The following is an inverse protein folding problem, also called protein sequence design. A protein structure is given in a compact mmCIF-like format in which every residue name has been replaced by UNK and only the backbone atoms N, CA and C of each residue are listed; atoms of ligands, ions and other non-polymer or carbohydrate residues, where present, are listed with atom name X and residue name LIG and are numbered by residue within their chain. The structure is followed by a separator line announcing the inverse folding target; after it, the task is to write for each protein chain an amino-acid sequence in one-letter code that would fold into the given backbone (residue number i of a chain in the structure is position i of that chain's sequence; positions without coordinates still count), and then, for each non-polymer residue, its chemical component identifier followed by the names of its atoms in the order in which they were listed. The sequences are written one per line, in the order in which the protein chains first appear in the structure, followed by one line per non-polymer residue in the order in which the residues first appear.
data_IF_045982846492
#
_entry.id   IF_045982846492
#
_cell.length_a   1.000
_cell.length_b   1.000
_cell.length_c   1.000
_cell.angle_alpha   90.00
_cell.angle_beta   90.00
_cell.angle_gamma   90.00
#
_symmetry.space_group_name_H-M   'P 1'
#
loop_
_entity.id
_entity.type
_entity.pdbx_description
1 polymer ?
#
# COMPACT_ATOMS: atom_id res chain seq x y z
N UNK A 1 8.79 20.42 -33.93
CA UNK A 1 8.90 20.54 -32.54
C UNK A 1 9.64 22.00 -32.53
N UNK A 2 9.23 22.85 -31.66
CA UNK A 2 9.20 24.59 -30.95
C UNK A 2 10.53 23.99 -29.69
N UNK A 3 12.11 24.14 -29.82
CA UNK A 3 12.59 24.56 -28.70
C UNK A 3 12.48 25.29 -27.60
N UNK A 4 11.82 24.78 -26.37
CA UNK A 4 11.66 25.39 -25.27
C UNK A 4 12.72 26.62 -24.92
N UNK A 5 12.06 27.97 -24.87
CA UNK A 5 13.14 29.35 -24.54
C UNK A 5 13.59 29.17 -23.28
N UNK A 6 14.84 29.94 -23.31
CA UNK A 6 15.30 29.26 -21.88
C UNK A 6 14.89 30.61 -20.78
N UNK A 7 13.76 31.40 -21.32
CA UNK A 7 12.76 33.02 -20.37
C UNK A 7 11.63 32.35 -19.90
N UNK A 8 11.50 31.43 -19.09
CA UNK A 8 9.88 30.96 -18.20
C UNK A 8 10.38 31.19 -17.05
N UNK A 9 9.71 32.49 -16.57
CA UNK A 9 9.77 33.39 -15.38
C UNK A 9 9.27 32.23 -14.24
N UNK A 10 10.17 31.06 -13.22
CA UNK A 10 9.98 30.37 -12.21
C UNK A 10 9.70 31.09 -10.89
N UNK A 11 9.58 31.97 -10.95
CA UNK A 11 9.25 32.87 -9.40
C UNK A 11 8.43 32.52 -8.30
N UNK A 12 7.25 32.60 -9.60
CA UNK A 12 5.92 32.03 -9.20
C UNK A 12 5.45 30.28 -8.65
N UNK A 13 6.90 29.37 -8.60
CA UNK A 13 6.53 28.00 -8.32
C UNK A 13 7.01 27.85 -7.07
N UNK A 14 6.15 27.64 -5.56
CA UNK A 14 6.54 27.59 -4.63
C UNK A 14 7.25 26.68 -4.43
N UNK A 15 8.72 26.51 -3.25
CA UNK A 15 9.45 25.53 -2.64
C UNK A 15 9.11 25.50 -1.50
N UNK A 16 8.46 24.01 -1.09
CA UNK A 16 8.16 24.18 0.22
C UNK A 16 8.93 22.83 0.93
N UNK A 17 9.93 23.15 1.52
CA UNK A 17 11.01 22.25 2.33
C UNK A 17 10.09 21.02 3.37
N UNK A 18 10.66 19.93 3.64
CA UNK A 18 10.16 18.94 4.49
C UNK A 18 11.44 17.94 4.86
N UNK A 19 11.35 17.47 5.80
CA UNK A 19 12.51 16.34 6.14
C UNK A 19 12.10 15.17 4.94
N UNK A 20 11.06 14.78 5.22
CA UNK A 20 10.03 13.77 4.16
C UNK A 20 8.75 13.93 3.59
N UNK A 21 9.01 13.43 2.15
CA UNK A 21 7.98 13.70 1.21
C UNK A 21 7.69 12.30 0.88
N UNK A 22 6.41 11.85 1.29
CA UNK A 22 5.95 11.14 1.19
C UNK A 22 4.94 10.73 -0.21
N UNK A 23 4.66 10.11 -1.39
CA UNK A 23 3.79 10.70 -3.13
C UNK A 23 2.83 9.12 -2.67
N UNK A 24 1.04 8.97 -1.94
CA UNK A 24 0.39 8.52 -2.16
C UNK A 24 -0.08 8.30 -0.23
N UNK A 25 -1.56 8.73 -0.70
CA UNK A 25 -2.19 8.63 0.95
C UNK A 25 -2.86 6.70 1.41
N UNK A 26 -2.34 5.85 0.51
CA UNK A 26 -2.96 4.57 0.63
C UNK A 26 -2.37 3.76 2.39
N UNK A 27 -2.29 2.68 2.35
CA UNK A 27 -2.33 2.18 3.96
C UNK A 27 -0.62 2.36 4.04
N UNK A 28 0.37 2.21 3.11
CA UNK A 28 1.38 1.87 3.24
C UNK A 28 2.67 3.67 3.38
N UNK A 29 2.10 4.40 2.77
CA UNK A 29 2.28 5.92 2.63
C UNK A 29 1.41 6.46 4.30
N UNK A 30 0.13 5.89 4.73
CA UNK A 30 -0.18 6.81 5.78
C UNK A 30 0.63 5.97 7.39
N UNK A 31 0.72 4.74 7.27
CA UNK A 31 1.69 3.84 8.26
C UNK A 31 3.14 4.60 7.66
N UNK A 32 3.65 4.55 7.26
CA UNK A 32 5.19 5.63 7.04
C UNK A 32 4.81 6.92 7.74
N UNK A 33 3.84 7.65 7.08
CA UNK A 33 3.93 9.08 7.40
C UNK A 33 3.73 9.08 9.00
N UNK A 34 2.69 8.24 9.45
CA UNK A 34 2.46 8.42 11.01
C UNK A 34 3.80 8.35 12.10
N UNK A 35 4.75 6.86 11.31
CA UNK A 35 6.20 6.21 11.97
C UNK A 35 6.72 7.90 12.34
N UNK A 36 7.06 8.22 10.74
CA UNK A 36 7.65 9.33 10.49
C UNK A 36 7.14 10.83 11.45
N UNK A 37 6.28 10.90 11.59
CA UNK A 37 5.51 12.37 12.29
C UNK A 37 5.46 11.89 13.81
N UNK A 38 5.10 10.38 14.37
CA UNK A 38 5.82 10.41 15.85
C UNK A 38 7.15 10.33 16.07
N UNK A 39 8.26 9.88 15.10
CA UNK A 39 9.56 10.47 15.47
C UNK A 39 9.78 11.87 15.38
N UNK A 40 9.19 13.15 15.00
CA UNK A 40 9.11 14.55 15.08
C UNK A 40 9.67 14.98 14.03
N UNK A 41 9.29 14.07 12.92
CA UNK A 41 9.93 14.68 11.44
C UNK A 41 8.96 15.50 11.08
N UNK A 42 9.07 16.68 9.90
CA UNK A 42 8.23 17.35 9.17
C UNK A 42 8.17 16.71 7.97
N UNK A 43 7.01 15.85 7.93
CA UNK A 43 6.40 15.20 6.92
C UNK A 43 5.26 15.99 5.63
N UNK A 44 5.37 15.50 4.98
CA UNK A 44 4.61 16.32 3.62
C UNK A 44 3.97 14.76 2.93
N UNK A 45 2.35 14.57 3.13
CA UNK A 45 1.94 13.35 2.31
C UNK A 45 1.15 13.97 1.28
N UNK A 46 1.63 14.02 -0.10
CA UNK A 46 0.85 14.26 -1.26
C UNK A 46 0.03 13.02 -1.71
N UNK A 47 -1.16 13.15 -1.95
CA UNK A 47 -2.47 12.38 -2.22
C UNK A 47 -2.91 12.89 -3.65
N UNK A 48 -2.79 12.45 -4.66
CA UNK A 48 -4.41 12.59 -6.10
C UNK A 48 -5.74 12.62 -5.39
N UNK A 49 -5.73 11.92 -4.24
CA UNK A 49 -7.39 11.34 -4.17
C UNK A 49 -7.27 11.82 -2.71
N UNK A 50 -8.28 12.05 -1.77
CA UNK A 50 -8.87 12.32 -0.32
C UNK A 50 -8.28 10.80 0.07
N UNK A 51 -7.45 10.91 0.98
CA UNK A 51 -6.50 9.34 1.66
C UNK A 51 -7.73 8.11 1.76
N UNK A 52 -8.57 8.24 2.07
CA UNK A 52 -9.88 6.97 2.53
C UNK A 52 -10.45 6.72 1.14
N UNK A 53 -9.75 7.32 -0.05
CA UNK A 53 -10.39 6.94 -1.02
C UNK A 53 -9.05 6.27 -2.30
N UNK A 54 -8.08 6.03 -1.62
CA UNK A 54 -6.82 5.23 -1.92
C UNK A 54 -7.41 3.74 -2.01
N UNK A 55 -6.87 2.92 -3.12
CA UNK A 55 -7.39 1.71 -2.81
C UNK A 55 -7.18 0.61 -2.33
N UNK A 56 -6.52 0.74 -1.34
CA UNK A 56 -7.10 -0.14 -0.18
C UNK A 56 -7.66 -0.12 0.81
N UNK A 57 -8.85 1.16 0.55
CA UNK A 57 -10.27 1.02 0.96
C UNK A 57 -10.97 -0.58 0.30
N UNK A 58 -10.49 -0.92 -0.86
CA UNK A 58 -11.36 -1.62 -1.25
C UNK A 58 -11.02 -2.93 -1.14
N UNK A 59 -9.62 -3.09 -0.93
CA UNK A 59 -8.91 -4.62 -0.10
C UNK A 59 -10.59 -5.20 1.06
N UNK A 60 -10.70 -6.68 0.48
CA UNK A 60 -11.44 -7.16 1.86
C UNK A 60 -11.37 -8.34 2.80
N UNK A 61 -10.44 -9.01 1.76
CA UNK A 61 -10.03 -10.86 2.67
C UNK A 61 -9.35 -10.99 4.13
N UNK A 62 -8.27 -9.71 3.75
CA UNK A 62 -7.21 -10.05 5.61
C UNK A 62 -6.38 -9.77 5.39
N UNK A 63 -5.92 -10.13 6.46
CA UNK A 63 -3.95 -9.18 6.77
C UNK A 63 -3.63 -10.62 7.28
N UNK A 64 -2.72 -11.37 6.69
CA UNK A 64 -1.95 -12.58 7.20
C UNK A 64 -0.87 -12.56 8.18
N UNK A 65 -1.26 -13.33 9.28
CA UNK A 65 -0.58 -12.85 10.57
C UNK A 65 -0.77 -13.98 11.30
N UNK A 66 0.94 -14.62 11.90
CA UNK A 66 0.80 -16.48 12.52
C UNK A 66 0.36 -16.14 14.20
N UNK A 67 -0.72 -15.36 14.76
CA UNK A 67 -1.56 -15.16 15.34
C UNK A 67 -1.96 -16.44 16.41
N UNK A 68 -1.88 -17.91 15.59
CA UNK A 68 -2.10 -18.72 16.54
C UNK A 68 -3.97 -18.66 17.04
N UNK A 69 -4.43 -17.00 16.97
CA UNK A 69 -5.75 -18.12 17.06
C UNK A 69 -7.19 -18.78 17.09
N UNK A 70 -6.90 -19.38 15.79
CA UNK A 70 -7.59 -20.05 15.80
C UNK A 70 -7.22 -21.61 15.94
N UNK A 71 -6.15 -21.99 15.44
CA UNK A 71 -5.27 -23.02 15.62
C UNK A 71 -3.82 -22.94 15.99
N UNK A 72 -3.05 -23.78 16.77
CA UNK A 72 -1.49 -23.49 16.47
C UNK A 72 -0.76 -23.02 15.11
N UNK A 73 0.26 -22.13 15.29
CA UNK A 73 0.76 -21.58 13.78
C UNK A 73 1.75 -20.66 14.50
N UNK A 74 2.97 -20.50 13.09
CA UNK A 74 4.09 -20.26 13.16
C UNK A 74 4.54 -19.15 12.50
N UNK A 75 5.34 -18.12 12.63
CA UNK A 75 5.77 -17.08 11.51
C UNK A 75 6.61 -18.22 10.42
N UNK A 76 7.29 -19.34 11.09
CA UNK A 76 8.14 -19.77 10.33
C UNK A 76 7.44 -20.48 8.92
N UNK A 77 5.72 -21.00 9.25
CA UNK A 77 5.10 -21.52 8.33
C UNK A 77 4.57 -20.64 7.01
N UNK A 78 4.35 -19.50 7.86
CA UNK A 78 3.82 -18.58 7.01
C UNK A 78 5.13 -17.76 6.15
N UNK A 79 6.41 -17.62 6.44
CA UNK A 79 7.62 -17.30 5.79
C UNK A 79 7.66 -18.72 4.86
N UNK A 80 7.60 -20.07 5.29
CA UNK A 80 7.36 -21.71 4.05
C UNK A 80 6.37 -21.05 2.96
N UNK A 81 5.23 -20.56 2.87
CA UNK A 81 4.09 -20.86 2.73
C UNK A 81 4.47 -18.71 1.27
N UNK A 82 4.81 -17.89 2.23
CA UNK A 82 5.42 -16.98 0.89
C UNK A 82 6.51 -17.14 0.10
N UNK A 83 7.79 -17.89 0.50
CA UNK A 83 8.63 -18.25 -0.26
C UNK A 83 8.22 -19.18 -1.43
N UNK A 84 7.17 -20.37 -1.06
CA UNK A 84 6.65 -20.73 -2.07
C UNK A 84 6.03 -20.51 -3.01
N UNK A 85 5.17 -19.57 -2.48
CA UNK A 85 4.26 -18.68 -2.98
C UNK A 85 4.54 -17.70 -4.06
N UNK A 86 6.28 -17.42 -3.67
CA UNK A 86 6.45 -16.36 -4.68
C UNK A 86 7.32 -16.93 -5.76
N UNK A 87 7.15 -18.58 -6.26
CA UNK A 87 7.83 -19.64 -6.59
C UNK A 87 9.31 -19.26 -6.60
N UNK A 88 9.83 -19.55 -5.53
CA UNK A 88 11.48 -18.91 -5.17
C UNK A 88 11.92 -17.46 -5.84
N UNK A 89 11.06 -16.75 -6.29
CA UNK A 89 11.76 -15.36 -7.10
C UNK A 89 11.74 -14.45 -6.00
N UNK A 90 10.61 -14.66 -4.61
CA UNK A 90 10.89 -13.81 -3.42
C UNK A 90 11.93 -13.38 -2.77
N UNK A 91 12.40 -12.37 -2.42
CA UNK A 91 13.98 -12.60 -1.51
C UNK A 91 13.64 -12.56 -0.30
N UNK A 92 14.33 -13.79 0.33
CA UNK A 92 14.19 -13.86 1.42
C UNK A 92 13.84 -13.46 2.93
N UNK A 93 15.16 -12.42 2.64
CA UNK A 93 15.30 -11.91 4.06
C UNK A 93 14.58 -10.86 4.02
N UNK A 94 13.54 -10.36 2.92
CA UNK A 94 11.99 -9.33 2.66
C UNK A 94 11.41 -10.17 3.57
N UNK A 95 11.00 -11.34 3.09
CA UNK A 95 9.66 -12.34 3.40
C UNK A 95 10.24 -13.01 5.05
N UNK A 96 11.01 -12.68 5.22
CA UNK A 96 11.20 -13.09 6.79
C UNK A 96 10.91 -12.30 7.69
N UNK A 97 11.39 -10.92 7.10
CA UNK A 97 11.15 -10.01 8.28
C UNK A 97 9.92 -9.36 8.25
N UNK A 98 9.02 -9.53 6.97
CA UNK A 98 7.75 -9.58 6.96
C UNK A 98 7.22 -10.92 7.70
N UNK A 99 7.00 -11.58 7.83
CA UNK A 99 6.63 -12.99 8.04
C UNK A 99 6.57 -12.93 9.97
N UNK A 100 7.87 -12.12 10.15
CA UNK A 100 7.91 -12.90 11.81
C UNK A 100 7.64 -10.94 12.01
N UNK A 101 7.25 -10.29 11.61
CA UNK A 101 6.93 -9.14 12.20
C UNK A 101 5.04 -8.70 11.93
N UNK A 102 4.19 -8.98 11.03
CA UNK A 102 2.98 -9.48 10.91
C UNK A 102 2.45 -9.62 12.16
N UNK A 103 2.65 -10.39 13.45
CA UNK A 103 1.80 -10.54 14.47
C UNK A 103 2.07 -8.78 15.00
N UNK A 104 3.15 -8.74 15.06
CA UNK A 104 3.48 -7.33 16.24
C UNK A 104 2.47 -6.25 15.42
N UNK A 105 2.83 -6.00 14.34
CA UNK A 105 2.19 -5.04 13.50
C UNK A 105 -0.28 -5.44 13.18
N UNK A 106 -0.32 -6.75 13.25
CA UNK A 106 -1.15 -6.80 13.17
C UNK A 106 -2.15 -6.24 14.75
N UNK A 107 -1.36 -6.54 15.89
CA UNK A 107 -1.52 -6.17 17.40
C UNK A 107 -1.95 -4.65 17.13
N UNK A 108 -0.69 -4.01 16.71
CA UNK A 108 -0.74 -2.54 16.51
C UNK A 108 -1.52 -2.17 15.97
N UNK A 109 -2.10 -2.86 14.76
CA UNK A 109 -3.28 -1.92 14.72
C UNK A 109 -4.42 -2.05 15.10
N UNK A 110 -4.74 -3.05 15.87
CA UNK A 110 -6.05 -3.54 16.93
C UNK A 110 -5.75 -2.41 18.01
N UNK A 111 -4.45 -1.98 18.79
CA UNK A 111 -4.52 -0.89 19.74
C UNK A 111 -4.81 0.33 19.10
N UNK A 112 -4.68 0.82 17.34
CA UNK A 112 -4.88 1.41 17.36
C UNK A 112 -6.41 1.97 17.07
N UNK A 113 -7.10 0.73 17.19
CA UNK A 113 -8.27 0.89 17.13
C UNK A 113 -9.47 0.21 15.40
N UNK A 114 -8.27 -0.65 15.37
CA UNK A 114 -8.40 -1.42 13.99
C UNK A 114 -9.96 -2.31 14.33
N UNK A 115 -11.31 -2.24 13.95
CA UNK A 115 -12.32 -3.24 14.47
C UNK A 115 -12.14 -4.37 13.45
N UNK A 116 -11.00 -5.19 14.30
CA UNK A 116 -11.26 -6.74 13.56
C UNK A 116 -12.31 -7.78 13.98
N UNK A 117 -13.23 -8.33 13.47
CA UNK A 117 -13.94 -9.71 13.64
C UNK A 117 -13.14 -10.42 14.96
N UNK A 118 -13.96 -10.79 15.88
CA UNK A 118 -13.90 -11.24 17.16
C UNK A 118 -14.14 -12.63 17.14
N UNK A 119 -12.97 -13.74 17.76
CA UNK A 119 -13.48 -14.71 18.60
C UNK A 119 -14.25 -14.92 19.59
N UNK A 120 -14.92 -15.83 19.94
CA UNK A 120 -15.98 -16.22 21.31
C UNK A 120 -15.01 -15.98 22.56
N UNK A 121 -13.75 -15.78 22.32
CA UNK A 121 -12.44 -15.56 23.58
C UNK A 121 -12.53 -14.11 23.56
N UNK A 122 -12.93 -13.42 22.58
CA UNK A 122 -11.81 -12.05 22.41
C UNK A 122 -10.94 -11.83 21.60
N UNK A 123 -10.35 -13.02 20.64
CA UNK A 123 -9.08 -12.70 20.28
C UNK A 123 -9.73 -12.37 18.81
N UNK A 124 -8.74 -11.70 18.04
CA UNK A 124 -8.88 -11.78 16.30
C UNK A 124 -9.48 -12.75 15.91
N UNK A 125 -10.28 -12.91 14.94
CA UNK A 125 -10.76 -13.89 14.05
C UNK A 125 -9.59 -14.09 13.08
N UNK A 126 -9.33 -14.98 12.43
CA UNK A 126 -9.11 -15.75 11.30
C UNK A 126 -9.51 -16.17 10.34
N UNK A 127 -9.33 -16.18 9.13
CA UNK A 127 -10.04 -17.31 8.05
C UNK A 127 -8.86 -18.06 7.20
N UNK A 128 -9.71 -18.91 6.74
CA UNK A 128 -9.05 -19.41 5.55
C UNK A 128 -8.72 -18.87 4.47
N UNK A 129 -7.84 -18.97 4.07
CA UNK A 129 -6.98 -18.06 2.64
C UNK A 129 -6.40 -19.33 1.94
N UNK A 130 -6.26 -18.67 0.42
CA UNK A 130 -4.96 -19.46 -0.43
C UNK A 130 -3.53 -19.20 0.04
N UNK A 131 -3.34 -20.60 -0.28
CA UNK A 131 -1.60 -20.68 -0.02
C UNK A 131 -0.88 -20.65 1.60
N UNK A 132 -2.21 -20.58 2.38
CA UNK A 132 -2.13 -20.88 4.06
C UNK A 132 -1.52 -22.15 4.42
N UNK A 133 -0.37 -22.72 4.82
CA UNK A 133 -0.58 -24.18 5.45
C UNK A 133 0.33 -24.25 6.90
N UNK A 134 0.16 -24.73 7.43
CA UNK A 134 1.25 -25.19 8.55
C UNK A 134 1.71 -26.77 8.35
N UNK A 135 3.18 -26.99 9.27
CA UNK A 135 3.82 -27.51 9.12
C UNK A 135 4.52 -27.67 7.35
N UNK A 136 4.77 -26.36 7.01
CA UNK A 136 5.67 -26.69 5.77
C UNK A 136 4.69 -27.22 4.60
N UNK A 137 3.57 -27.19 4.58
CA UNK A 137 2.27 -27.53 2.92
C UNK A 137 1.90 -28.53 3.66
N UNK A 138 1.73 -29.22 4.75
CA UNK A 138 1.21 -30.32 5.12
C UNK A 138 -0.11 -30.19 5.28
N UNK A 139 -0.74 -29.40 6.07
CA UNK A 139 -2.79 -29.09 5.97
C UNK A 139 -2.61 -27.77 6.23
N UNK A 140 -4.27 -26.99 6.23
CA UNK A 140 -4.77 -25.88 5.41
C UNK A 140 -4.65 -24.93 7.09
N UNK A 141 -4.44 -23.79 7.09
CA UNK A 141 -4.50 -22.90 8.40
C UNK A 141 -5.09 -21.45 8.29
N UNK A 142 -5.65 -21.26 8.93
CA UNK A 142 -6.41 -19.76 9.30
C UNK A 142 -5.91 -19.21 9.59
N UNK A 143 -5.18 -17.95 9.07
CA UNK A 143 -4.06 -16.95 9.11
C UNK A 143 -4.28 -15.19 8.60
N UNK A 144 -5.19 -15.26 7.20
CA UNK A 144 -6.03 -13.86 7.26
C UNK A 144 -6.53 -13.40 8.27
N UNK A 145 -6.37 -12.64 9.27
CA UNK A 145 -7.23 -11.54 10.17
C UNK A 145 -8.07 -10.82 9.62
N UNK A 146 -9.55 -10.51 10.00
CA UNK A 146 -10.30 -9.92 9.13
C UNK A 146 -11.43 -9.04 9.83
N UNK A 147 -12.08 -7.85 9.58
CA UNK A 147 -12.83 -7.10 9.61
C UNK A 147 -13.79 -7.42 8.99
N UNK A 148 -14.71 -8.43 8.83
CA UNK A 148 -15.57 -9.32 7.89
C UNK A 148 -15.24 -9.08 6.42
N UNK A 149 -15.56 -8.57 5.70
CA UNK A 149 -15.34 -8.98 4.18
C UNK A 149 -14.42 -7.18 3.66
N UNK A 150 -14.45 -6.25 4.81
CA UNK A 150 -14.04 -5.07 4.55
C UNK A 150 -13.18 -4.50 4.93
N UNK A 151 -11.98 -5.44 5.30
CA UNK A 151 -10.35 -5.21 6.08
C UNK A 151 -9.77 -3.78 5.82
N UNK A 152 -9.60 -3.90 4.35
CA UNK A 152 -8.94 -2.86 3.97
C UNK A 152 -10.19 -1.15 4.16
N UNK A 153 -10.75 -1.21 4.12
CA UNK A 153 -11.82 0.03 4.68
C UNK A 153 -11.45 0.09 6.29
N UNK A 154 -11.64 -0.52 6.61
CA UNK A 154 -10.90 -1.07 8.27
C UNK A 154 -9.75 -0.13 8.53
N UNK A 155 -8.50 -0.95 7.88
CA UNK A 155 -7.17 -0.56 7.84
C UNK A 155 -7.08 1.33 7.64
N UNK A 156 -7.83 1.23 6.43
CA UNK A 156 -7.27 2.92 6.12
C UNK A 156 -7.79 3.92 6.82
N UNK A 157 -9.47 3.58 7.13
CA UNK A 157 -9.92 4.43 7.99
C UNK A 157 -9.36 4.86 9.29
N UNK A 158 -8.86 3.44 9.92
CA UNK A 158 -7.75 3.80 11.62
C UNK A 158 -6.49 4.45 10.93
N UNK A 159 -5.60 4.31 9.65
CA UNK A 159 -4.81 5.15 9.55
C UNK A 159 -5.04 6.22 9.40
N UNK A 160 -5.69 6.99 8.50
CA UNK A 160 -6.15 7.98 8.76
C UNK A 160 -6.61 8.86 10.05
N UNK A 161 -7.35 8.01 10.83
CA UNK A 161 -8.03 8.85 12.14
C UNK A 161 -6.62 8.78 12.99
N UNK A 162 -5.80 8.17 12.88
CA UNK A 162 -4.24 8.27 13.41
C UNK A 162 -3.61 9.24 13.02
N UNK A 163 -3.22 9.39 11.55
CA UNK A 163 -2.17 9.84 11.41
C UNK A 163 -3.44 11.90 11.48
N UNK A 164 -4.42 11.93 11.36
CA UNK A 164 -5.48 13.34 11.70
C UNK A 164 -5.10 13.98 13.49
N UNK A 165 -4.78 12.55 14.50
CA UNK A 165 -4.54 12.55 15.52
C UNK A 165 -3.27 13.50 16.11
N UNK A 166 -2.30 13.03 14.94
CA UNK A 166 -0.90 13.62 15.19
C UNK A 166 -0.74 14.81 14.13
N UNK A 167 -1.88 15.17 12.98
CA UNK A 167 -1.05 16.85 12.96
C UNK A 167 -0.52 16.10 11.76
N UNK A 168 -0.77 15.12 10.82
CA UNK A 168 0.26 15.20 9.84
C UNK A 168 -0.05 15.59 8.71
N UNK A 169 1.12 16.13 7.67
CA UNK A 169 0.30 17.46 6.96
C UNK A 169 -0.03 16.37 5.58
N UNK A 170 -1.31 16.64 5.24
CA UNK A 170 -1.65 16.15 3.81
C UNK A 170 -1.82 17.38 2.90
N UNK A 171 -1.39 16.89 1.56
CA UNK A 171 -1.58 17.49 0.65
C UNK A 171 -2.56 16.86 -0.37
N UNK A 172 -3.93 17.25 -0.52
CA UNK A 172 -4.85 16.59 -0.80
C UNK A 172 -5.24 16.53 -2.14
N UNK A 173 -5.23 16.04 -2.61
CA UNK A 173 -5.93 16.42 -4.27
C UNK A 173 -4.73 16.77 -5.24
N UNK A 174 -3.04 16.42 -4.66
CA UNK A 174 -2.16 16.67 -4.97
C UNK A 174 -1.99 15.50 -6.07
N UNK A 175 -1.29 15.50 -7.61
CA UNK A 175 -0.50 14.94 -8.18
C UNK A 175 0.72 15.32 -8.53
N UNK A 176 1.58 14.55 -7.85
CA UNK A 176 3.17 14.40 -8.02
C UNK A 176 3.54 13.88 -9.69
N UNK A 177 4.17 14.84 -9.86
CA UNK A 177 4.70 14.85 -11.92
C UNK A 177 5.86 14.04 -11.93
N UNK A 178 6.56 14.71 -11.30
CA UNK A 178 7.83 13.65 -11.59
C UNK A 178 9.12 14.33 -10.21
N UNK A 179 10.27 13.17 -10.14
CA UNK A 179 11.62 13.13 -8.62
C UNK A 179 12.26 14.53 -9.18
N UNK A 180 12.51 15.34 -8.43
CA UNK A 180 13.77 15.79 -8.59
C UNK A 180 15.09 15.51 -8.31
N UNK A 181 16.00 15.63 -9.66
CA UNK A 181 16.99 14.79 -8.85
C UNK A 181 18.84 15.84 -9.14
N UNK A 182 19.42 15.83 -7.88
CA UNK A 182 20.69 16.55 -8.50
C UNK A 182 22.03 15.48 -9.06
N UNK A 183 22.72 16.72 -9.08
CA UNK A 183 23.73 16.85 -10.48
C UNK A 183 24.65 14.65 -9.88
N UNK A 184 24.19 14.42 -8.54
CA UNK A 184 24.84 13.12 -8.10
C UNK A 184 23.61 12.03 -8.00
N UNK A 185 22.74 12.03 -9.16
CA UNK A 185 21.67 11.39 -9.13
C UNK A 185 21.04 11.34 -7.69
N UNK A 186 21.08 11.97 -6.76
CA UNK A 186 20.20 11.74 -5.78
C UNK A 186 18.86 12.48 -5.92
N UNK A 187 17.55 12.18 -5.10
CA UNK A 187 16.23 12.15 -5.15
C UNK A 187 16.36 12.97 -4.49
N UNK A 188 15.87 14.23 -4.52
CA UNK A 188 15.87 15.35 -3.37
C UNK A 188 14.53 15.89 -3.39
N UNK A 189 13.35 15.63 -4.24
CA UNK A 189 12.11 16.24 -3.97
C UNK A 189 11.11 15.32 -4.93
N UNK A 190 9.87 16.48 -4.85
CA UNK A 190 9.05 15.82 -6.19
C UNK A 190 8.43 17.27 -7.00
N UNK A 191 8.41 17.48 -8.15
CA UNK A 191 7.47 18.46 -8.96
C UNK A 191 5.72 18.18 -8.35
N UNK A 192 4.48 18.65 -7.57
CA UNK A 192 3.35 18.64 -7.75
C UNK A 192 2.27 19.34 -8.13
N UNK A 193 1.35 18.96 -8.92
CA UNK A 193 0.38 20.00 -9.65
C UNK A 193 -0.67 19.92 -8.10
N UNK A 194 -1.05 21.16 -8.09
CA UNK A 194 -2.63 20.85 -7.02
C UNK A 194 -4.26 20.95 -8.16
N UNK A 195 -4.38 19.70 -8.00
CA UNK A 195 -5.79 19.98 -8.95
C UNK A 195 -6.91 20.85 -8.32
N UNK A 196 -7.17 21.35 -7.57
CA UNK A 196 -8.21 22.02 -7.48
C UNK A 196 -7.94 23.58 -7.63
N UNK A 197 -6.40 24.40 -8.13
CA UNK A 197 -5.81 25.72 -8.58
C UNK A 197 -5.42 25.27 -9.49
N UNK A 198 -4.48 24.16 -9.92
CA UNK A 198 -3.63 24.27 -10.86
C UNK A 198 -2.37 25.02 -10.94
N UNK A 199 -2.23 25.03 -9.21
CA UNK A 199 -0.74 25.58 -8.69
C UNK A 199 0.45 24.47 -8.97
N UNK A 200 1.22 24.90 -9.55
CA UNK A 200 2.63 23.93 -9.66
C UNK A 200 3.48 23.85 -8.40
N UNK A 201 4.28 23.27 -7.17
CA UNK A 201 4.76 23.88 -6.57
C UNK A 201 6.14 22.18 -6.02
N UNK A 202 7.56 22.62 -5.90
CA UNK A 202 8.00 22.13 -5.58
C UNK A 202 8.74 21.92 -4.22
N UNK A 203 8.53 20.24 -3.74
CA UNK A 203 8.04 19.46 -2.58
C UNK A 203 9.90 19.28 -2.53
N UNK A 204 10.17 20.03 -1.65
CA UNK A 204 11.98 19.90 -1.60
C UNK A 204 11.95 18.43 -0.17
N UNK A 205 12.55 17.30 -0.40
CA UNK A 205 12.83 16.73 1.08
C UNK A 205 14.27 15.72 0.92
N UNK A 206 14.72 15.74 2.49
CA UNK A 206 15.94 14.97 2.34
C UNK A 206 15.82 13.20 2.29
N UNK A 207 14.49 12.97 2.32
CA UNK A 207 14.01 11.27 1.71
C UNK A 207 12.66 11.45 1.13
N UNK A 208 12.34 11.06 -0.08
CA UNK A 208 10.97 10.79 -0.77
C UNK A 208 10.53 10.14 -0.72
N UNK A 209 9.56 9.15 -0.32
CA UNK A 209 9.00 8.26 -0.17
C UNK A 209 8.03 7.50 -1.70
N UNK A 210 7.65 6.62 -2.13
CA UNK A 210 6.84 6.12 -3.15
C UNK A 210 5.52 5.27 -2.77
N UNK A 211 4.44 5.87 -2.53
CA UNK A 211 3.66 4.50 -2.03
C UNK A 211 2.19 5.20 -3.14
N UNK A 212 2.42 4.54 -4.03
CA UNK A 212 1.54 5.28 -5.05
C UNK A 212 0.88 4.37 -5.48
N UNK A 213 1.19 3.01 -4.68
CA UNK A 213 0.10 1.79 -5.66
C UNK A 213 0.34 1.12 -6.38
N UNK A 214 -0.48 0.41 -7.35
CA UNK A 214 -0.28 -0.52 -8.49
C UNK A 214 -1.15 0.50 -9.73
N UNK A 215 -0.59 -0.49 -10.75
CA UNK A 215 -0.78 -0.16 -12.12
C UNK A 215 -1.86 -0.55 -12.94
N UNK A 216 -2.95 -1.53 -12.30
CA UNK A 216 -3.65 -2.16 -12.99
C UNK A 216 -4.73 -1.94 -14.13
N UNK A 217 -4.56 -0.35 -14.09
CA UNK A 217 -5.25 0.00 -15.07
C UNK A 217 -4.77 0.51 -16.71
N UNK A 218 -3.60 -0.58 -16.39
CA UNK A 218 -3.11 -0.99 -18.11
C UNK A 218 -3.69 -2.26 -19.05
N UNK A 219 -4.61 -2.78 -17.89
CA UNK A 219 -5.62 -3.97 -18.64
C UNK A 219 -7.04 -3.52 -18.56
N UNK A 220 -7.47 -3.90 -19.78
CA UNK A 220 -9.20 -3.79 -19.92
C UNK A 220 -9.64 -4.46 -18.81
N UNK A 221 -9.88 -5.41 -18.44
CA UNK A 221 -10.52 -6.06 -17.19
C UNK A 221 -9.96 -5.90 -16.17
N UNK A 222 -10.01 -5.08 -14.75
CA UNK A 222 -9.27 -4.93 -13.83
C UNK A 222 -10.29 -4.81 -12.60
N UNK A 223 -9.59 -5.43 -11.21
CA UNK A 223 -10.22 -5.19 -9.95
C UNK A 223 -10.08 -4.03 -9.38
N UNK A 224 -8.83 -3.27 -9.82
CA UNK A 224 -8.24 -1.84 -9.45
C UNK A 224 -9.06 -0.40 -9.61
N UNK A 225 -9.14 -0.24 -8.82
CA UNK A 225 -9.68 1.46 -8.76
C UNK A 225 -9.30 2.32 -10.11
N UNK A 226 -9.51 3.20 -10.83
CA UNK A 226 -9.38 4.33 -12.03
C UNK A 226 -8.09 4.97 -11.93
N UNK A 227 -7.89 5.16 -10.17
CA UNK A 227 -6.76 5.85 -9.56
C UNK A 227 -5.36 4.72 -9.87
N UNK A 228 -5.47 3.59 -9.91
CA UNK A 228 -4.24 2.91 -10.07
C UNK A 228 -3.46 2.80 -11.66
N UNK A 229 -2.97 3.67 -11.54
CA UNK A 229 -2.45 4.02 -13.28
C UNK A 229 -0.75 3.76 -13.45
N UNK A 230 -0.28 3.43 -12.23
CA UNK A 230 1.33 3.07 -12.32
C UNK A 230 2.09 4.76 -12.20
N UNK A 231 1.76 6.28 -11.25
CA UNK A 231 2.05 6.92 -11.75
C UNK A 231 3.54 7.12 -10.95
N UNK A 232 3.68 6.08 -10.45
CA UNK A 232 5.59 6.07 -9.16
C UNK A 232 6.49 5.36 -10.13
N UNK A 233 5.91 4.30 -10.85
CA UNK A 233 6.57 3.33 -11.72
C UNK A 233 6.99 4.38 -12.99
N UNK A 234 5.92 4.78 -13.62
CA UNK A 234 6.28 6.04 -14.71
C UNK A 234 7.22 7.22 -14.18
N UNK A 235 7.27 7.61 -12.92
CA UNK A 235 7.97 8.59 -12.14
C UNK A 235 9.57 7.87 -12.22
N UNK A 236 9.43 6.67 -11.67
CA UNK A 236 11.15 5.94 -11.30
C UNK A 236 11.50 6.04 -12.70
N UNK A 237 10.71 5.28 -14.12
CA UNK A 237 11.33 5.06 -15.64
C UNK A 237 11.62 6.48 -15.94
N UNK A 238 11.41 7.67 -15.97
CA UNK A 238 11.66 8.77 -16.54
C UNK A 238 12.78 9.44 -15.69
N UNK A 239 13.23 9.33 -14.36
CA UNK A 239 14.22 9.24 -13.82
C UNK A 239 15.23 8.50 -13.88
N UNK A 240 15.43 7.49 -14.87
CA UNK A 240 15.89 6.19 -14.84
C UNK A 240 16.32 5.18 -13.87
N UNK A 241 15.72 5.61 -13.53
CA UNK A 241 15.43 4.52 -11.85
C UNK A 241 14.99 3.02 -12.66
N UNK A 242 15.77 1.65 -12.71
CA UNK A 242 15.10 0.52 -12.82
C UNK A 242 14.14 -0.02 -11.97
N UNK A 243 13.06 -0.71 -12.50
CA UNK A 243 11.60 -0.89 -12.56
C UNK A 243 11.89 -2.85 -12.28
N UNK A 244 11.77 -3.46 -11.60
CA UNK A 244 11.77 -5.05 -11.58
C UNK A 244 10.59 -5.79 -11.41
N UNK A 245 10.42 -6.70 -12.01
CA UNK A 245 9.81 -7.96 -11.96
C UNK A 245 8.32 -7.03 -12.85
N UNK A 246 8.60 -6.62 -13.48
CA UNK A 246 7.23 -6.22 -14.30
C UNK A 246 6.46 -6.63 -15.35
N UNK A 247 6.60 -8.09 -15.59
CA UNK A 247 6.10 -8.76 -16.19
C UNK A 247 4.84 -9.77 -15.47
N UNK A 248 5.49 -9.86 -13.67
CA UNK A 248 4.41 -10.33 -13.20
C UNK A 248 2.90 -9.80 -12.61
N UNK A 249 2.37 -10.33 -13.17
CA UNK A 249 0.58 -9.40 -13.22
C UNK A 249 -0.29 -10.80 -12.54
N UNK A 250 -0.76 -10.46 -11.26
CA UNK A 250 -1.55 -11.11 -10.56
C UNK A 250 -2.87 -11.04 -11.49
N UNK A 251 -3.46 -12.01 -11.92
CA UNK A 251 -5.19 -12.35 -12.19
C UNK A 251 -5.76 -12.64 -10.87
N UNK A 252 -6.47 -12.31 -10.36
CA UNK A 252 -6.96 -12.40 -9.40
C UNK A 252 -8.02 -13.23 -9.43
N UNK A 253 -8.63 -14.54 -9.09
CA UNK A 253 -9.41 -15.75 -9.95
C UNK A 253 -10.74 -15.31 -9.89
N UNK A 254 -11.33 -14.62 -9.19
CA UNK A 254 -12.69 -14.27 -8.94
C UNK A 254 -13.10 -12.89 -9.29
N UNK A 255 -12.62 -12.57 -10.21
CA UNK A 255 -13.49 -10.58 -10.78
C UNK A 255 -14.79 -11.11 -11.34
N UNK A 256 -15.83 -10.11 -10.87
CA UNK A 256 -17.04 -10.69 -11.57
C UNK A 256 -17.18 -10.26 -12.87
N UNK A 257 -17.27 -11.08 -13.66
CA UNK A 257 -17.83 -11.33 -15.12
C UNK A 257 -18.31 -10.33 -15.33
N UNK A 258 -17.47 -9.55 -16.57
CA UNK A 258 -18.48 -8.39 -17.39
C UNK A 258 -17.90 -6.99 -16.40
N UNK A 259 -17.82 -6.87 -15.05
CA UNK A 259 -17.48 -6.00 -14.52
C UNK A 259 -16.56 -5.62 -14.04
N UNK A 260 -15.55 -6.51 -13.96
CA UNK A 260 -13.96 -7.07 -12.84
C UNK A 260 -14.47 -6.32 -11.46
N UNK A 261 -14.99 -5.93 -10.82
CA UNK A 261 -15.34 -5.69 -9.43
C UNK A 261 -14.68 -7.16 -8.77
N UNK A 262 -13.71 -7.51 -7.71
CA UNK A 262 -13.40 -8.58 -6.91
C UNK A 262 -14.68 -8.77 -5.93
N UNK A 263 -14.57 -10.17 -6.03
CA UNK A 263 -15.25 -11.01 -5.18
C UNK A 263 -13.89 -11.56 -4.21
N UNK A 264 -13.75 -11.42 -2.81
CA UNK A 264 -13.09 -11.87 -1.93
C UNK A 264 -12.31 -13.04 -2.09
N UNK A 265 -11.16 -13.86 -2.13
CA UNK A 265 -10.67 -15.56 -1.99
C UNK A 265 -11.53 -16.03 -0.76
N UNK A 266 -11.67 -14.82 0.63
CA UNK A 266 -12.81 -15.15 1.66
C UNK A 266 -14.27 -16.12 1.25
N UNK A 267 -14.04 -15.80 0.07
CA UNK A 267 -15.62 -16.73 -0.52
C UNK A 267 -15.29 -17.79 -0.13
N UNK A 268 -13.69 -18.09 -0.97
CA UNK A 268 -13.53 -19.95 -0.93
C UNK A 268 -12.91 -20.43 0.32
N UNK A 269 -12.16 -19.25 1.02
CA UNK A 269 -11.85 -19.31 2.52
C UNK A 269 -12.92 -19.82 3.50
N UNK A 270 -14.16 -19.49 3.42
CA UNK A 270 -15.56 -19.94 3.72
C UNK A 270 -16.20 -21.02 3.22
N UNK A 271 -15.94 -21.83 2.20
CA UNK A 271 -16.22 -22.81 1.76
C UNK A 271 -16.95 -22.90 0.47
N UNK A 272 -16.95 -22.04 -0.26
CA UNK A 272 -17.55 -21.42 -1.30
C UNK A 272 -16.38 -21.98 -2.63
N UNK A 273 -17.28 -22.76 -3.52
CA UNK A 273 -16.32 -23.58 -4.70
C UNK A 273 -16.81 -23.34 -5.88
N UNK A 274 -15.61 -23.22 -6.83
CA UNK A 274 -15.69 -23.03 -8.22
C UNK A 274 -16.10 -24.38 -9.02
N UNK A 275 -17.87 -24.24 -9.96
CA UNK A 275 -17.12 -25.82 -10.50
C UNK A 275 -17.35 -25.70 -12.12
#
# INVERSE_FOLDING_TARGET
MAAIIPNQDFTNIETLSFDAVIVGGGGSGMRASLQLAQAGLKVAVLTKVFPTRSHTVAAQGGIGASLGNMQEDNWHYHFYDTVKGSDWLGDQDAIEFMCREAPKVVYELEHMGMPFDRNADGTIYQRPFGGHSANYGEKAVPRACAAADRTGHALLHTLYQKNVELGTQFFVEWIALDLIRNDDGDVVGVTAIDQETGNVAVFQAKATLFATGGAGRIFRASTNAYINTGDGLGMASRAGIPLQDMEFWQFHPTGVAGAGVLLTEGCRGEGGVLR
#
